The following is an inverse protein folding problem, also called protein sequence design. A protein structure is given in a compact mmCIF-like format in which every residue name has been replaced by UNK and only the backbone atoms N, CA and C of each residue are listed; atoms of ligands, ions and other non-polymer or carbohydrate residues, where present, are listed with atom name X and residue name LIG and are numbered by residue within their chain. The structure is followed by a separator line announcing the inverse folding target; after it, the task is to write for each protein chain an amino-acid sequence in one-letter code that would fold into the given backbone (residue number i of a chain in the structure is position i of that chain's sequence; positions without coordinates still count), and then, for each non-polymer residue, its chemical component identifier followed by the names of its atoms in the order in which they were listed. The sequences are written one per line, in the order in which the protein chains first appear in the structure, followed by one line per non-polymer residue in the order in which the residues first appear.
data_IF_222064157144
#
_entry.id   IF_222064157144
#
_cell.length_a   1.000
_cell.length_b   1.000
_cell.length_c   1.000
_cell.angle_alpha   90.00
_cell.angle_beta   90.00
_cell.angle_gamma   90.00
#
_symmetry.space_group_name_H-M   'P 1'
#
loop_
_entity.id
_entity.type
_entity.pdbx_description
1 polymer ?
#
# COMPACT_ATOMS: atom_id res chain seq x y z
N UNK A 1 -7.23 23.16 0.52
CA UNK A 1 -6.75 21.80 1.03
C UNK A 1 -5.11 22.03 1.50
N UNK A 2 -4.78 23.19 1.31
CA UNK A 2 -3.01 23.84 1.55
C UNK A 2 -2.39 22.97 3.06
N UNK A 3 -1.23 22.42 3.00
CA UNK A 3 -0.84 21.70 3.74
C UNK A 3 -0.76 20.53 4.97
N UNK A 4 -2.18 19.75 4.30
CA UNK A 4 -2.37 19.08 5.15
C UNK A 4 -1.42 17.73 4.78
N UNK A 5 -0.89 17.51 3.56
CA UNK A 5 0.16 16.01 3.31
C UNK A 5 0.87 16.63 3.62
N UNK A 6 1.77 17.64 3.80
CA UNK A 6 3.20 17.88 3.99
C UNK A 6 2.82 18.03 5.50
N UNK A 7 1.66 18.33 6.80
CA UNK A 7 1.94 18.04 7.75
C UNK A 7 2.19 16.41 8.05
N UNK A 8 0.95 15.71 7.33
CA UNK A 8 1.30 14.11 6.85
C UNK A 8 2.47 13.50 7.05
N UNK A 9 2.98 14.16 5.94
CA UNK A 9 4.82 13.63 5.69
C UNK A 9 5.55 13.95 7.36
N UNK A 10 5.79 15.17 7.61
CA UNK A 10 5.94 15.31 9.07
C UNK A 10 5.89 14.68 10.06
N UNK A 11 4.80 14.38 10.22
CA UNK A 11 4.37 13.03 11.14
C UNK A 11 5.05 11.70 10.64
N UNK A 12 4.92 11.12 9.70
CA UNK A 12 5.97 10.32 9.04
C UNK A 12 7.16 10.21 9.19
N UNK A 13 7.58 11.50 8.72
CA UNK A 13 9.35 11.63 9.27
C UNK A 13 9.54 11.77 10.56
N UNK A 14 9.03 11.93 11.52
CA UNK A 14 8.79 12.14 13.02
C UNK A 14 8.80 10.52 13.75
N UNK A 15 7.78 9.84 13.11
CA UNK A 15 7.29 8.55 12.95
C UNK A 15 8.63 7.72 13.25
N UNK A 16 9.11 7.43 11.77
CA UNK A 16 10.52 7.06 11.55
C UNK A 16 11.66 7.22 12.48
N UNK A 17 12.23 8.36 12.12
CA UNK A 17 13.37 8.99 13.09
C UNK A 17 13.40 8.20 14.39
N UNK A 18 12.08 8.45 15.63
CA UNK A 18 11.62 7.70 16.55
C UNK A 18 11.33 6.20 16.28
N UNK A 19 11.45 5.95 15.57
CA UNK A 19 11.50 4.01 15.28
C UNK A 19 10.19 3.66 15.49
N UNK A 20 9.11 4.41 14.65
CA UNK A 20 7.78 3.84 14.92
C UNK A 20 7.71 3.05 13.47
N UNK A 21 6.03 2.96 13.18
CA UNK A 21 5.92 1.54 12.53
C UNK A 21 6.02 2.03 10.76
N UNK A 22 6.28 3.32 10.25
CA UNK A 22 6.24 4.02 9.48
C UNK A 22 4.63 4.05 8.42
N UNK A 23 4.70 4.30 6.95
CA UNK A 23 3.56 4.51 6.44
C UNK A 23 3.26 3.39 5.26
N UNK A 24 3.26 2.56 5.52
CA UNK A 24 2.86 1.35 4.12
C UNK A 24 2.04 1.18 3.34
N UNK A 25 1.16 2.24 3.05
CA UNK A 25 0.09 2.52 2.66
C UNK A 25 0.32 2.76 1.37
N UNK A 26 1.15 2.94 0.36
CA UNK A 26 1.21 3.64 -0.70
C UNK A 26 1.29 2.05 -2.41
N UNK A 27 0.97 2.77 -3.57
CA UNK A 27 0.99 1.73 -4.30
C UNK A 27 2.76 1.97 -4.65
N UNK A 28 3.52 0.91 -5.19
CA UNK A 28 4.87 1.26 -5.85
C UNK A 28 4.80 1.98 -6.45
N UNK A 29 4.58 3.21 -7.56
CA UNK A 29 4.78 4.08 -8.31
C UNK A 29 4.79 5.34 -7.61
N UNK A 30 3.73 5.07 -6.46
CA UNK A 30 3.78 6.63 -5.42
C UNK A 30 4.84 6.65 -4.78
N UNK A 31 5.31 5.31 -4.34
CA UNK A 31 6.46 5.05 -3.41
C UNK A 31 8.01 6.06 -4.54
N UNK A 32 8.05 5.63 -5.73
CA UNK A 32 8.99 5.91 -6.25
C UNK A 32 8.98 7.36 -7.11
N UNK A 33 7.62 8.07 -7.03
CA UNK A 33 7.54 9.30 -7.13
C UNK A 33 8.27 9.90 -6.14
N UNK A 34 8.09 9.45 -4.58
CA UNK A 34 7.96 9.94 -3.50
C UNK A 34 10.27 10.33 -3.45
N UNK A 35 10.39 9.15 -3.91
CA UNK A 35 11.97 9.22 -4.17
C UNK A 35 12.69 10.31 -4.68
N UNK A 36 12.06 9.80 -6.59
CA UNK A 36 12.73 10.50 -7.61
C UNK A 36 12.28 11.68 -7.56
N UNK A 37 11.09 12.16 -7.20
CA UNK A 37 10.27 13.75 -7.80
C UNK A 37 9.79 13.38 -9.33
N UNK A 38 10.26 11.86 -10.32
CA UNK A 38 9.64 12.25 -11.42
C UNK A 38 9.04 11.07 -11.69
N UNK A 39 8.32 11.86 -12.94
CA UNK A 39 6.61 11.07 -12.66
C UNK A 39 7.27 10.02 -13.97
N UNK A 40 8.03 10.21 -15.03
CA UNK A 40 8.72 9.34 -16.05
C UNK A 40 9.23 8.07 -14.69
N UNK A 41 10.15 8.12 -14.26
CA UNK A 41 10.48 7.01 -13.20
C UNK A 41 9.66 6.27 -12.88
N UNK A 42 8.30 7.34 -11.92
CA UNK A 42 7.70 6.11 -11.54
C UNK A 42 6.84 5.53 -12.33
N UNK A 43 6.35 5.22 -13.45
CA UNK A 43 6.18 4.99 -14.59
C UNK A 43 6.23 3.86 -14.79
N UNK A 44 7.62 3.54 -15.01
CA UNK A 44 8.49 2.60 -15.05
C UNK A 44 7.78 1.15 -13.80
N UNK A 45 7.49 1.78 -12.79
CA UNK A 45 6.62 0.73 -11.52
C UNK A 45 4.82 0.89 -11.69
N UNK A 46 4.32 1.46 -12.50
CA UNK A 46 3.06 1.12 -12.95
C UNK A 46 2.50 -0.21 -13.76
N UNK A 47 1.54 -0.90 -12.70
CA UNK A 47 0.63 -1.74 -13.69
C UNK A 47 -0.90 -0.88 -13.68
N UNK A 48 -1.52 -1.91 -14.42
CA UNK A 48 -3.08 -1.33 -14.89
C UNK A 48 -3.74 -1.95 -13.06
N UNK A 49 -3.36 -3.02 -12.38
CA UNK A 49 -3.81 -3.23 -10.91
C UNK A 49 -3.53 -2.33 -10.31
N UNK A 50 -2.74 -1.34 -10.13
CA UNK A 50 -2.46 0.03 -9.30
C UNK A 50 -3.62 1.06 -9.53
N UNK A 51 -4.15 0.73 -10.56
CA UNK A 51 -5.52 2.11 -10.89
C UNK A 51 -6.26 1.49 -9.59
N UNK A 52 -6.64 2.56 -8.79
CA UNK A 52 -7.75 2.62 -7.47
C UNK A 52 -9.05 2.56 -7.67
N UNK A 53 -9.37 3.01 -9.11
CA UNK A 53 -11.07 2.56 -9.36
C UNK A 53 -10.87 1.42 -10.30
N UNK A 54 -12.46 0.51 -9.65
CA UNK A 54 -12.31 -0.41 -10.81
C UNK A 54 -13.26 -0.32 -12.14
N UNK A 55 -13.66 0.62 -12.41
CA UNK A 55 -14.33 0.80 -13.23
C UNK A 55 -13.11 1.61 -14.61
N UNK A 56 -12.31 2.29 -14.10
CA UNK A 56 -11.55 2.64 -15.09
C UNK A 56 -10.17 1.38 -15.19
N UNK A 57 -10.14 1.11 -14.23
CA UNK A 57 -9.11 -0.39 -14.75
C UNK A 57 -9.84 -1.42 -15.25
N UNK A 58 -10.71 -1.34 -15.23
CA UNK A 58 -11.76 -2.28 -16.63
C UNK A 58 -11.84 -1.82 -17.71
N UNK A 59 -11.81 -0.74 -17.95
CA UNK A 59 -12.09 0.21 -19.37
C UNK A 59 -10.89 -0.10 -19.78
N UNK A 60 -9.66 0.08 -19.14
CA UNK A 60 -8.43 -0.13 -19.71
C UNK A 60 -7.45 -1.76 -19.79
N UNK A 61 -8.46 -2.70 -19.27
CA UNK A 61 -8.34 -3.84 -19.70
C UNK A 61 -8.72 -4.02 -20.51
N UNK A 62 -10.32 -3.89 -21.18
CA UNK A 62 -10.31 -4.25 -22.34
C UNK A 62 -9.75 -3.62 -23.28
N UNK A 63 -9.35 -2.12 -23.25
CA UNK A 63 -8.94 -1.27 -24.39
C UNK A 63 -7.38 -2.24 -24.23
N UNK A 64 -6.86 -2.49 -23.58
CA UNK A 64 -5.55 -3.54 -23.64
C UNK A 64 -5.65 -4.97 -24.68
N UNK A 65 -7.27 -5.40 -24.20
CA UNK A 65 -7.55 -6.40 -25.03
C UNK A 65 -7.92 -6.57 -26.17
N UNK A 66 -8.45 -5.27 -27.06
CA UNK A 66 -9.17 -5.12 -27.91
C UNK A 66 -8.10 -5.58 -29.14
N UNK A 67 -8.07 -6.07 -30.21
CA UNK A 67 -7.29 -6.81 -30.93
C UNK A 67 -7.39 -6.14 -32.34
N UNK A 68 -8.50 -4.74 -32.67
CA UNK A 68 -9.57 -4.79 -34.35
C UNK A 68 -9.86 -3.72 -34.09
N UNK A 69 -10.08 -2.65 -35.27
CA UNK A 69 -10.38 -1.08 -35.28
C UNK A 69 -11.77 -1.42 -35.50
N UNK A 70 -12.81 -2.49 -36.01
CA UNK A 70 -14.12 -2.37 -35.44
C UNK A 70 -14.74 -2.32 -34.00
N UNK A 71 -13.66 -3.64 -32.99
CA UNK A 71 -13.63 -3.56 -31.51
C UNK A 71 -13.60 -2.12 -31.03
N UNK A 72 -12.43 -1.98 -31.59
CA UNK A 72 -11.83 -0.47 -30.93
C UNK A 72 -12.62 0.44 -31.18
N UNK A 73 -13.64 0.85 -32.34
CA UNK A 73 -14.52 1.91 -32.61
C UNK A 73 -15.54 1.54 -31.81
N UNK A 74 -15.85 0.29 -31.32
CA UNK A 74 -17.24 0.14 -30.30
C UNK A 74 -16.97 0.54 -28.95
N UNK A 75 -15.79 0.04 -28.70
CA UNK A 75 -15.00 0.87 -27.23
C UNK A 75 -14.99 2.18 -26.93
N UNK A 76 -14.53 3.00 -28.31
CA UNK A 76 -14.13 4.28 -28.16
C UNK A 76 -15.76 5.46 -28.11
N UNK A 77 -16.71 4.64 -28.40
CA UNK A 77 -18.31 5.18 -27.74
C UNK A 77 -18.10 4.91 -26.48
N UNK A 78 -17.80 4.45 -25.66
CA UNK A 78 -17.94 4.36 -24.68
C UNK A 78 -17.30 5.60 -23.36
N UNK A 79 -18.79 6.05 -22.80
CA UNK A 79 -18.82 7.72 -22.43
C UNK A 79 -17.88 7.00 -21.35
N UNK A 80 -17.13 6.12 -20.01
CA UNK A 80 -16.18 6.08 -19.61
C UNK A 80 -14.80 6.41 -19.88
N UNK A 81 -14.80 5.76 -21.03
CA UNK A 81 -13.55 5.66 -22.02
C UNK A 81 -13.18 7.04 -22.32
N UNK A 82 -14.13 7.66 -22.71
CA UNK A 82 -14.19 9.74 -23.30
C UNK A 82 -13.65 10.16 -22.29
N UNK A 83 -14.56 10.14 -20.94
CA UNK A 83 -13.92 11.03 -20.21
C UNK A 83 -12.76 10.86 -19.47
N UNK A 84 -12.25 9.22 -19.11
CA UNK A 84 -10.79 9.00 -18.65
C UNK A 84 -9.92 9.33 -19.57
N UNK A 85 -10.28 9.80 -21.02
CA UNK A 85 -9.31 10.50 -22.07
C UNK A 85 -9.41 12.11 -22.11
N UNK A 86 -10.40 12.57 -22.07
CA UNK A 86 -10.63 14.08 -21.60
C UNK A 86 -10.13 14.59 -20.39
N UNK A 87 -10.20 13.43 -19.29
CA UNK A 87 -9.71 13.91 -17.54
C UNK A 87 -7.88 13.61 -17.82
N UNK A 88 -7.29 12.96 -18.83
CA UNK A 88 -6.10 12.53 -18.55
C UNK A 88 -5.25 13.12 -19.71
N UNK A 89 -5.95 14.31 -20.16
CA UNK A 89 -5.71 15.40 -21.73
C UNK A 89 -5.08 14.89 -22.33
N UNK A 90 -5.48 13.84 -23.19
CA UNK A 90 -4.73 13.05 -23.95
C UNK A 90 -5.55 13.71 -25.25
N UNK A 91 -4.95 14.14 -26.25
CA UNK A 91 -5.14 14.63 -27.26
C UNK A 91 -5.17 13.93 -28.38
N UNK A 92 -4.45 12.38 -28.58
CA UNK A 92 -4.18 11.31 -29.35
C UNK A 92 -5.42 10.82 -29.98
N UNK A 93 -5.32 10.98 -31.33
CA UNK A 93 -6.66 10.05 -31.80
C UNK A 93 -6.61 8.59 -31.27
N UNK A 94 -7.37 7.68 -31.25
CA UNK A 94 -7.59 6.88 -30.57
C UNK A 94 -7.97 5.86 -31.78
N UNK A 95 -6.58 5.01 -31.82
CA UNK A 95 -6.21 4.23 -32.95
C UNK A 95 -5.48 3.16 -32.83
N UNK A 96 -5.74 1.98 -33.03
CA UNK A 96 -4.72 0.29 -32.97
C UNK A 96 -3.25 0.97 -32.89
N UNK A 97 -2.36 2.10 -33.73
CA UNK A 97 -1.19 2.63 -33.58
C UNK A 97 -0.71 2.86 -32.50
N UNK A 98 -2.24 3.67 -31.98
CA UNK A 98 -1.49 5.15 -30.45
C UNK A 98 -2.23 4.02 -29.61
N UNK A 99 -3.16 2.97 -29.27
CA UNK A 99 -3.29 2.49 -28.25
C UNK A 99 -2.39 2.48 -27.02
N UNK A 100 -1.19 1.62 -27.11
CA UNK A 100 -0.65 1.91 -26.16
C UNK A 100 -0.23 2.76 -25.38
N UNK A 101 0.20 3.94 -25.94
CA UNK A 101 0.69 5.15 -25.84
C UNK A 101 -0.46 5.86 -24.59
N UNK A 102 -1.75 5.49 -25.44
CA UNK A 102 -2.81 6.17 -24.30
C UNK A 102 -3.13 5.54 -23.13
N UNK A 103 -3.28 4.11 -23.46
CA UNK A 103 -3.43 3.20 -22.08
C UNK A 103 -1.83 3.51 -21.27
N UNK A 104 -0.78 4.03 -21.58
CA UNK A 104 0.22 4.37 -20.48
C UNK A 104 0.17 5.76 -19.76
N UNK A 105 -0.42 6.92 -20.72
CA UNK A 105 -1.04 7.91 -20.33
C UNK A 105 -1.82 7.42 -19.42
N UNK A 106 -3.10 7.01 -20.16
CA UNK A 106 -4.21 6.98 -19.23
C UNK A 106 -3.63 6.35 -17.59
N UNK A 107 -2.66 5.23 -17.62
CA UNK A 107 -2.39 4.89 -16.26
C UNK A 107 -1.42 5.47 -15.83
N UNK A 108 -0.42 6.45 -16.03
CA UNK A 108 -0.02 7.06 -15.90
C UNK A 108 -0.85 8.45 -14.75
N UNK A 109 -1.70 9.26 -15.61
CA UNK A 109 -2.82 9.96 -14.98
C UNK A 109 -3.43 9.46 -14.00
N UNK A 110 -4.21 8.74 -14.06
CA UNK A 110 -4.98 7.97 -12.84
C UNK A 110 -3.95 7.32 -11.35
N UNK A 111 -2.92 7.32 -11.72
CA UNK A 111 -2.18 6.48 -10.73
C UNK A 111 -1.39 7.56 -10.01
N UNK A 112 -0.73 8.66 -10.96
CA UNK A 112 0.25 9.33 -10.41
C UNK A 112 -0.10 11.13 -10.16
N UNK A 113 -0.38 11.39 -11.95
CA UNK A 113 -0.88 12.61 -11.92
C UNK A 113 -2.17 13.28 -10.93
N UNK A 114 -3.12 12.64 -11.03
CA UNK A 114 -4.34 12.98 -10.06
C UNK A 114 -3.26 13.51 -8.37
N UNK A 115 -2.60 12.41 -8.20
CA UNK A 115 -2.45 12.95 -6.88
C UNK A 115 -0.86 13.88 -6.57
N UNK A 116 -0.36 14.03 -7.83
CA UNK A 116 0.95 14.59 -7.65
C UNK A 116 1.06 15.62 -6.59
N UNK A 117 0.22 16.71 -6.42
CA UNK A 117 0.20 17.97 -5.19
C UNK A 117 0.08 17.42 -4.18
N UNK A 118 -0.45 16.29 -3.70
CA UNK A 118 -0.59 15.59 -2.73
C UNK A 118 0.74 15.17 -2.17
N UNK A 119 1.71 14.08 -3.06
CA UNK A 119 2.83 13.74 -3.01
C UNK A 119 4.08 14.76 -2.87
N UNK A 120 3.67 15.92 -3.67
CA UNK A 120 4.83 16.84 -3.71
C UNK A 120 5.11 17.20 -1.62
N UNK A 121 3.69 17.96 -1.27
CA UNK A 121 3.27 18.22 -0.33
C UNK A 121 4.03 17.02 0.84
N UNK A 122 3.70 15.85 0.45
CA UNK A 122 4.42 14.73 0.97
C UNK A 122 5.89 14.86 1.16
N UNK A 123 6.60 14.87 0.00
CA UNK A 123 7.79 14.62 0.02
C UNK A 123 8.40 16.48 0.63
N UNK A 124 7.88 17.10 0.78
CA UNK A 124 8.66 18.54 1.88
C UNK A 124 8.39 18.22 3.00
N UNK A 125 7.00 17.56 3.52
CA UNK A 125 6.76 16.82 4.62
C UNK A 125 8.11 16.07 5.35
N UNK A 126 8.37 14.84 4.42
CA UNK A 126 9.41 14.17 5.11
C UNK A 126 10.73 14.68 4.53
N UNK A 127 11.27 15.68 4.25
CA UNK A 127 12.27 16.26 4.04
C UNK A 127 12.52 17.21 5.14
N UNK A 128 11.66 17.14 6.43
CA UNK A 128 11.81 18.07 7.47
C UNK A 128 12.72 17.45 8.66
N UNK A 129 13.17 16.20 8.12
CA UNK A 129 14.02 15.51 8.94
C UNK A 129 15.34 14.55 8.14
N UNK A 130 15.04 15.07 6.96
CA UNK A 130 15.81 14.47 5.79
C UNK A 130 15.38 13.36 5.55
N UNK A 131 14.54 12.58 6.06
CA UNK A 131 13.97 11.50 5.43
C UNK A 131 13.84 10.87 3.72
N UNK A 132 13.34 12.24 3.64
CA UNK A 132 13.45 11.71 1.92
C UNK A 132 14.60 12.20 0.98
N UNK A 133 15.88 12.56 1.65
CA UNK A 133 17.24 12.34 1.11
C UNK A 133 17.53 10.75 1.52
N UNK A 134 17.54 10.29 2.48
CA UNK A 134 17.71 9.10 2.74
C UNK A 134 17.25 7.76 1.94
N UNK A 135 15.89 8.32 2.02
CA UNK A 135 15.01 7.14 1.04
C UNK A 135 15.53 7.56 -0.67
N UNK A 136 15.71 8.12 -0.99
CA UNK A 136 16.78 8.93 -2.16
C UNK A 136 17.70 8.00 -2.57
N UNK A 137 18.74 7.91 -1.13
CA UNK A 137 20.00 6.72 -1.60
C UNK A 137 19.92 5.53 -1.17
N UNK A 138 18.54 5.29 -0.68
CA UNK A 138 18.81 3.77 -0.18
C UNK A 138 17.24 3.47 0.00
N UNK A 139 16.45 3.70 -1.56
CA UNK A 139 15.07 3.47 -1.91
C UNK A 139 14.56 1.96 -1.59
N UNK A 140 15.69 0.78 -1.62
CA UNK A 140 15.21 -0.95 -1.31
C UNK A 140 14.96 -0.67 0.12
N UNK A 141 15.40 -0.32 1.05
CA UNK A 141 14.99 0.01 2.69
C UNK A 141 13.94 0.54 2.90
N UNK A 142 13.58 1.34 2.10
CA UNK A 142 12.46 2.02 2.87
C UNK A 142 11.38 1.77 2.06
N UNK A 143 11.28 0.88 0.84
CA UNK A 143 10.20 0.53 0.06
C UNK A 143 8.93 0.00 1.25
N UNK A 144 9.85 -0.69 2.18
CA UNK A 144 8.73 -1.61 2.93
C UNK A 144 7.89 -0.82 4.02
N UNK A 145 8.37 0.22 4.23
CA UNK A 145 8.26 1.14 4.90
C UNK A 145 7.02 1.86 4.46
N UNK A 146 7.35 2.25 3.13
CA UNK A 146 6.09 3.01 3.02
C UNK A 146 4.69 2.43 1.90
N UNK A 147 5.26 1.30 1.11
CA UNK A 147 4.36 0.63 0.57
C UNK A 147 3.81 -0.61 1.20
N UNK A 148 2.71 -1.10 0.83
CA UNK A 148 1.96 -2.27 1.18
C UNK A 148 2.16 -3.12 0.26
N UNK A 149 2.96 -4.22 1.14
CA UNK A 149 2.83 -5.84 1.15
C UNK A 149 2.02 -6.58 1.47
N UNK A 150 1.07 -7.12 1.02
CA UNK A 150 0.88 -8.23 1.61
C UNK A 150 1.29 -9.34 2.11
N UNK A 151 1.95 -9.87 3.40
CA UNK A 151 2.20 -10.76 3.70
C UNK A 151 1.58 -11.77 3.88
N UNK A 152 1.54 -13.23 3.68
CA UNK A 152 0.63 -14.04 3.77
C UNK A 152 1.20 -14.34 4.86
N UNK A 153 0.21 -14.61 5.73
CA UNK A 153 0.55 -14.74 7.27
C UNK A 153 0.69 -16.62 7.30
N UNK A 154 1.43 -17.45 8.17
CA UNK A 154 1.25 -18.90 8.17
C UNK A 154 1.25 -18.88 10.08
N UNK A 155 0.46 -19.80 10.40
CA UNK A 155 0.39 -20.23 11.52
C UNK A 155 1.91 -20.26 12.33
N UNK A 156 2.62 -20.50 11.67
CA UNK A 156 4.27 -20.14 12.18
C UNK A 156 4.60 -19.17 12.51
N UNK A 157 4.38 -17.78 11.35
CA UNK A 157 4.89 -16.71 11.57
C UNK A 157 4.22 -15.92 12.83
N UNK A 158 2.88 -16.14 12.92
CA UNK A 158 2.38 -15.90 14.33
C UNK A 158 2.45 -16.28 15.29
N UNK A 159 2.96 -17.49 15.39
CA UNK A 159 2.99 -18.34 16.82
C UNK A 159 4.68 -17.61 17.21
N UNK A 160 5.54 -16.96 16.01
CA UNK A 160 7.14 -16.70 16.68
C UNK A 160 6.94 -15.74 17.24
N UNK A 161 5.65 -15.02 17.48
CA UNK A 161 5.45 -13.52 17.50
C UNK A 161 4.72 -13.19 18.87
N UNK A 162 4.18 -14.34 19.02
CA UNK A 162 3.16 -14.57 20.36
C UNK A 162 3.97 -15.01 21.66
N UNK A 163 3.90 -14.09 22.32
CA UNK A 163 5.36 -13.82 23.53
C UNK A 163 4.22 -14.48 24.38
N UNK A 164 4.07 -15.36 25.36
CA UNK A 164 3.47 -15.45 26.71
C UNK A 164 4.48 -15.48 28.38
N UNK A 165 3.89 -15.02 29.27
CA UNK A 165 4.70 -15.03 30.31
C UNK A 165 5.45 -16.32 30.52
N UNK A 166 6.67 -16.47 31.35
CA UNK A 166 7.45 -17.36 31.19
C UNK A 166 6.59 -18.24 32.77
N UNK A 167 5.83 -17.68 33.56
CA UNK A 167 4.93 -18.35 34.67
C UNK A 167 3.68 -18.36 34.27
N UNK A 168 3.07 -19.69 34.09
CA UNK A 168 1.45 -19.64 33.58
C UNK A 168 1.04 -20.60 34.79
N UNK A 169 -0.30 -20.42 35.28
CA UNK A 169 -1.28 -20.95 35.67
C UNK A 169 -1.76 -22.04 35.00
N UNK A 170 -2.61 -22.86 35.18
CA UNK A 170 -2.95 -24.47 34.67
C UNK A 170 -4.12 -23.67 33.55
N UNK A 171 -4.68 -22.94 34.44
CA UNK A 171 -6.00 -22.31 33.19
C UNK A 171 -5.42 -21.18 32.02
N UNK A 172 -4.27 -20.51 32.59
CA UNK A 172 -3.84 -19.99 31.29
C UNK A 172 -2.99 -20.73 30.29
N UNK A 173 -2.23 -21.98 30.76
CA UNK A 173 -1.76 -23.07 29.90
C UNK A 173 -2.28 -23.38 28.98
N UNK A 174 -3.70 -23.76 29.30
CA UNK A 174 -5.09 -24.56 29.23
C UNK A 174 -5.64 -23.33 27.77
N UNK A 175 -5.89 -21.95 28.14
CA UNK A 175 -5.92 -21.20 26.85
C UNK A 175 -5.20 -20.89 26.34
N UNK A 176 -3.59 -20.74 26.20
CA UNK A 176 -2.26 -20.88 25.62
C UNK A 176 -2.75 -21.81 25.06
N UNK A 177 -2.92 -23.19 25.31
CA UNK A 177 -3.34 -24.17 24.07
C UNK A 177 -4.07 -24.26 23.22
N UNK A 178 -5.34 -23.48 23.54
CA UNK A 178 -6.39 -23.18 22.49
C UNK A 178 -5.99 -21.92 21.82
N UNK A 179 -5.39 -21.13 22.03
CA UNK A 179 -5.05 -20.28 21.17
C UNK A 179 -4.60 -20.61 19.94
N UNK A 180 -3.28 -21.47 20.49
CA UNK A 180 -2.03 -22.32 19.12
C UNK A 180 -2.98 -23.32 18.68
N UNK A 181 -3.99 -23.51 19.22
CA UNK A 181 -4.87 -24.41 17.95
C UNK A 181 -5.66 -23.92 16.93
N UNK A 182 -6.17 -22.65 17.35
CA UNK A 182 -6.78 -21.64 16.74
C UNK A 182 -6.00 -20.95 15.87
N UNK A 183 -4.52 -20.39 16.13
CA UNK A 183 -3.66 -20.53 14.54
C UNK A 183 -3.52 -21.37 13.98
N UNK A 184 -3.17 -22.70 14.75
CA UNK A 184 -3.05 -23.44 13.67
C UNK A 184 -3.95 -24.09 12.70
N UNK A 185 -5.29 -23.58 13.07
CA UNK A 185 -6.43 -23.97 11.87
C UNK A 185 -6.99 -23.05 11.28
N UNK A 186 -6.57 -22.00 11.55
CA UNK A 186 -6.65 -20.56 10.78
C UNK A 186 -6.11 -20.55 9.30
N UNK A 187 -6.92 -19.97 8.40
CA UNK A 187 -6.86 -19.27 7.38
C UNK A 187 -5.49 -18.06 7.42
N UNK A 188 -5.27 -17.69 6.55
CA UNK A 188 -4.36 -16.41 6.06
C UNK A 188 -4.94 -14.90 6.52
N UNK A 189 -6.22 -15.57 6.06
CA UNK A 189 -7.09 -13.95 6.03
C UNK A 189 -7.87 -13.82 7.54
N UNK A 190 -8.08 -14.78 8.31
CA UNK A 190 -8.44 -15.20 9.35
C UNK A 190 -7.34 -14.44 10.42
N UNK A 191 -5.81 -14.91 10.22
CA UNK A 191 -4.78 -14.35 10.68
C UNK A 191 -4.32 -12.60 10.93
N UNK A 192 -4.73 -12.71 9.39
CA UNK A 192 -4.49 -11.25 9.25
C UNK A 192 -5.58 -10.42 10.31
N UNK A 193 -6.71 -10.74 10.45
CA UNK A 193 -7.93 -10.03 10.98
C UNK A 193 -7.77 -10.02 12.72
N UNK A 194 -7.03 -11.12 12.89
CA UNK A 194 -6.74 -11.42 14.39
C UNK A 194 -5.45 -10.59 14.79
N UNK A 195 -4.74 -10.12 13.76
CA UNK A 195 -3.61 -9.19 13.48
C UNK A 195 -4.11 -7.94 13.77
N UNK A 196 -4.98 -7.80 13.05
CA UNK A 196 -5.55 -6.13 13.19
C UNK A 196 -6.15 -6.17 14.20
N UNK A 197 -7.08 -7.16 15.04
CA UNK A 197 -7.81 -6.66 16.23
C UNK A 197 -6.75 -6.54 17.55
N UNK A 198 -5.82 -7.22 17.62
CA UNK A 198 -4.73 -6.95 18.69
C UNK A 198 -4.11 -5.76 18.24
N UNK A 199 -3.75 -5.26 16.95
CA UNK A 199 -2.24 -4.47 17.02
C UNK A 199 -3.12 -2.90 16.37
N UNK A 200 -4.05 -3.32 15.48
CA UNK A 200 -4.59 -2.12 14.75
C UNK A 200 -3.70 -1.74 13.52
N UNK A 201 -2.98 -2.99 13.61
CA UNK A 201 -2.56 -2.68 11.83
C UNK A 201 -2.63 -4.22 10.70
N UNK A 202 -2.81 -4.38 9.76
CA UNK A 202 -3.05 -5.83 9.05
C UNK A 202 -1.87 -6.18 8.37
N UNK A 203 -0.75 -4.77 8.69
CA UNK A 203 0.55 -5.32 8.77
C UNK A 203 1.64 -5.80 9.57
N UNK A 204 2.49 -6.80 9.42
CA UNK A 204 3.80 -6.84 10.17
C UNK A 204 4.35 -5.89 10.01
N UNK A 205 5.29 -4.88 10.66
CA UNK A 205 5.98 -4.46 10.76
C UNK A 205 7.58 -5.07 10.76
N UNK A 206 7.88 -4.47 9.53
CA UNK A 206 9.06 -5.27 9.09
C UNK A 206 10.25 -5.29 9.92
N UNK A 207 10.44 -4.16 10.79
CA UNK A 207 11.27 -3.83 11.82
C UNK A 207 11.20 -3.83 12.73
N UNK A 208 10.49 -4.55 13.62
CA UNK A 208 9.82 -5.10 15.16
C UNK A 208 10.94 -6.06 15.34
N UNK A 209 12.35 -5.55 15.23
CA UNK A 209 13.26 -6.03 16.27
C UNK A 209 13.31 -4.95 17.47
N UNK A 210 13.02 -5.47 18.23
CA UNK A 210 13.51 -5.09 19.65
C UNK A 210 12.56 -3.74 20.51
N UNK A 211 11.04 -3.51 19.85
CA UNK A 211 10.39 -2.30 20.30
C UNK A 211 8.94 -3.42 20.26
N UNK A 212 9.17 -3.78 21.86
CA UNK A 212 8.43 -4.05 22.29
C UNK A 212 6.66 -4.10 22.28
N UNK A 213 6.50 -4.08 21.41
CA UNK A 213 4.56 -3.93 21.20
C UNK A 213 4.25 -5.58 22.06
N UNK A 214 4.08 -4.53 23.36
CA UNK A 214 3.83 -5.71 24.38
C UNK A 214 2.15 -6.12 24.29
N UNK A 215 1.99 -7.53 24.33
CA UNK A 215 0.64 -7.81 24.20
C UNK A 215 -0.26 -7.83 25.47
N UNK A 216 -0.24 -6.30 26.37
CA UNK A 216 -0.72 -6.51 27.38
C UNK A 216 -1.96 -5.96 27.62
N UNK A 217 -2.36 -6.19 26.25
CA UNK A 217 -4.26 -5.46 25.78
C UNK A 217 -5.13 -7.05 26.26
N UNK A 218 -4.60 -7.57 26.71
CA UNK A 218 -5.97 -9.09 26.65
C UNK A 218 -5.70 -9.71 28.00
N UNK A 219 -4.78 -9.36 29.10
CA UNK A 219 -5.03 -9.77 30.57
C UNK A 219 -5.77 -9.17 31.53
N UNK A 220 -6.45 -7.38 31.40
CA UNK A 220 -7.36 -6.89 31.76
C UNK A 220 -8.80 -7.34 32.28
N UNK A 221 -9.45 -8.15 31.04
CA UNK A 221 -10.69 -8.81 31.44
C UNK A 221 -10.38 -10.18 31.44
N UNK A 222 -9.23 -10.88 32.10
CA UNK A 222 -10.07 -12.57 32.56
C UNK A 222 -9.44 -12.70 33.90
N UNK A 223 -10.05 -10.87 34.74
CA UNK A 223 -10.51 -11.57 36.45
C UNK A 223 -12.00 -12.12 36.35
N UNK A 224 -12.20 -13.33 36.50
CA UNK A 224 -13.49 -13.71 36.89
C UNK A 224 -12.40 -15.44 37.05
#
# INVERSE_FOLDING_TARGET
MSGMFEMVGKMIAHSLVQGGPGFPCLALPCFYYLVTGDVMCALTYCDVWDIPYPISRNIVLQLMDVTGDDELGELAKNGELINLLANCGETSVLQMSTKGKIIQSVVMYVVISKRKMALDQLRKGLNTLGVLDEMSKHPLLFEGVFTFKPVELTPAIVKERLKYPDELSDQAQETKKMMNRFVDQSSSARLMQLMQYCTGSKMMPSYISSSTCTFTLLIPYLQW
#
